data_IF_564200803494
#
_entry.id   IF_564200803494
#
_cell.length_a   1.000
_cell.length_b   1.000
_cell.length_c   1.000
_cell.angle_alpha   90.00
_cell.angle_beta   90.00
_cell.angle_gamma   90.00
#
_symmetry.space_group_name_H-M   'P 1'
#
loop_
_entity.id
_entity.type
_entity.pdbx_description
1 polymer ?
#
# COMPACT_ATOMS: atom_id res chain seq x y z
N UNK A 1 2.65 15.35 2.65
CA UNK A 1 1.73 14.07 3.30
C UNK A 1 2.43 13.14 3.62
N UNK A 2 2.38 12.68 4.30
CA UNK A 2 3.15 10.81 4.91
C UNK A 2 1.95 9.83 4.79
N UNK A 3 2.77 8.68 5.43
CA UNK A 3 1.90 7.54 5.09
C UNK A 3 0.94 7.52 6.31
N UNK A 4 -0.45 6.97 6.14
CA UNK A 4 -1.42 6.86 6.80
C UNK A 4 -2.01 5.56 6.88
N UNK A 5 -2.16 4.83 8.24
CA UNK A 5 -2.33 3.54 8.33
C UNK A 5 -3.71 3.22 7.82
N UNK A 6 -4.35 2.49 7.57
CA UNK A 6 -5.72 1.97 6.86
C UNK A 6 -6.28 1.55 8.77
N UNK A 7 -7.11 2.07 9.04
CA UNK A 7 -7.75 2.32 10.66
C UNK A 7 -7.66 0.89 11.25
N UNK A 8 -8.24 0.20 10.81
CA UNK A 8 -8.67 -1.73 11.08
C UNK A 8 -6.81 -2.47 11.05
N UNK A 9 -5.50 -1.57 10.78
CA UNK A 9 -4.35 -2.40 10.43
C UNK A 9 -3.98 -2.39 11.57
N UNK A 10 -4.06 -1.56 12.51
CA UNK A 10 -3.53 -1.36 14.31
C UNK A 10 -4.27 -3.21 14.86
N UNK A 11 -5.41 -3.29 15.04
CA UNK A 11 -5.65 -4.10 15.68
C UNK A 11 -5.77 -5.58 15.13
N UNK A 12 -5.95 -5.54 13.83
CA UNK A 12 -5.89 -7.04 12.87
C UNK A 12 -4.45 -7.16 13.00
N UNK A 13 -3.52 -7.01 12.97
CA UNK A 13 -2.18 -7.23 13.00
C UNK A 13 -1.61 -7.26 14.55
N UNK A 14 -2.53 -6.21 15.55
CA UNK A 14 -2.29 -6.96 16.77
C UNK A 14 -2.21 -8.59 17.33
N UNK A 15 -3.14 -9.36 16.60
CA UNK A 15 -3.11 -10.77 16.79
C UNK A 15 -2.09 -11.49 16.66
N UNK A 16 -1.14 -10.95 15.24
CA UNK A 16 -0.03 -11.55 14.78
C UNK A 16 1.18 -11.24 16.00
N UNK A 17 1.46 -9.72 16.41
CA UNK A 17 2.44 -9.75 17.18
C UNK A 17 2.09 -10.06 18.64
N UNK A 18 1.22 -10.57 19.17
CA UNK A 18 0.75 -10.29 20.74
C UNK A 18 1.76 -11.29 21.16
N UNK A 19 2.39 -12.56 20.34
CA UNK A 19 3.37 -13.39 21.18
C UNK A 19 4.63 -12.96 21.24
N UNK A 20 5.63 -12.63 20.06
CA UNK A 20 6.81 -12.05 19.93
C UNK A 20 6.17 -10.59 18.80
N UNK A 21 7.00 -9.60 18.46
CA UNK A 21 7.05 -9.21 17.15
C UNK A 21 7.49 -9.78 15.58
N UNK A 22 6.29 -10.26 15.07
CA UNK A 22 7.20 -10.68 13.95
C UNK A 22 6.96 -9.66 12.98
N UNK A 23 6.36 -8.67 13.19
CA UNK A 23 6.19 -7.88 11.91
C UNK A 23 7.54 -6.61 12.64
N UNK A 24 8.64 -6.44 12.15
CA UNK A 24 9.84 -5.54 12.97
C UNK A 24 8.92 -4.12 13.02
N UNK A 25 8.32 -3.37 12.21
CA UNK A 25 8.20 -1.82 12.09
C UNK A 25 5.98 -1.94 11.49
N UNK A 26 5.93 -1.28 11.67
CA UNK A 26 4.53 -0.86 11.92
C UNK A 26 4.45 -0.53 9.87
N UNK A 27 5.38 -0.19 9.19
CA UNK A 27 5.38 -0.24 7.90
C UNK A 27 5.69 -1.23 7.31
N UNK A 28 6.09 -2.21 8.28
CA UNK A 28 5.61 -3.42 7.42
C UNK A 28 3.94 -3.91 7.30
N UNK A 29 3.35 -3.48 8.15
CA UNK A 29 1.71 -4.06 7.83
C UNK A 29 1.03 -2.93 7.02
N UNK A 30 1.83 -2.14 6.95
CA UNK A 30 1.48 -1.12 5.78
C UNK A 30 1.27 -1.29 4.59
N UNK A 31 2.61 -2.10 4.26
CA UNK A 31 3.17 -2.55 3.08
C UNK A 31 2.62 -3.98 2.34
N UNK A 32 2.28 -4.77 3.39
CA UNK A 32 1.53 -5.33 2.92
C UNK A 32 0.26 -5.27 2.78
N UNK A 33 -0.68 -4.35 3.17
CA UNK A 33 -1.74 -3.49 2.63
C UNK A 33 -1.53 -2.86 1.10
N UNK A 34 -1.32 -2.19 1.22
CA UNK A 34 -0.38 -1.65 -0.18
C UNK A 34 -0.09 -2.33 -1.32
N UNK A 35 0.75 -3.73 -1.33
CA UNK A 35 0.64 -4.42 -2.22
C UNK A 35 -0.32 -4.75 -2.32
N UNK A 36 -1.24 -5.45 -1.42
CA UNK A 36 -2.43 -6.11 -2.07
C UNK A 36 -3.45 -5.07 -2.80
N UNK A 37 -3.68 -4.37 -2.15
CA UNK A 37 -4.36 -2.98 -2.86
C UNK A 37 -4.02 -2.76 -4.56
N UNK A 38 -2.45 -2.62 -4.43
CA UNK A 38 -2.51 -2.68 -5.59
C UNK A 38 -2.46 -3.24 -6.81
N UNK A 39 -1.89 -4.84 -6.35
CA UNK A 39 -2.28 -5.77 -7.39
C UNK A 39 -3.44 -5.90 -7.74
N UNK A 40 -4.33 -5.86 -6.97
CA UNK A 40 -5.72 -5.62 -6.97
C UNK A 40 -6.45 -4.80 -7.79
N UNK A 41 -5.93 -3.36 -7.86
CA UNK A 41 -6.15 -1.96 -8.55
C UNK A 41 -7.42 -2.00 -7.68
N UNK A 42 -7.18 -1.40 -6.14
CA UNK A 42 -8.18 -1.09 -5.49
C UNK A 42 -8.05 -0.06 -4.75
N UNK A 43 -9.10 0.71 -4.92
CA UNK A 43 -8.82 2.03 -3.81
C UNK A 43 -10.00 1.40 -2.52
N UNK A 44 -9.00 1.85 -1.42
CA UNK A 44 -10.59 2.21 -0.34
C UNK A 44 -10.74 3.80 -0.34
N UNK A 45 -11.58 3.63 0.87
CA UNK A 45 -12.03 5.65 1.28
C UNK A 45 -11.32 6.08 1.84
N UNK A 46 -11.73 7.75 1.94
CA UNK A 46 -10.93 8.52 2.99
C UNK A 46 -10.83 8.12 3.97
N UNK A 47 -12.34 7.34 4.79
CA UNK A 47 -12.34 7.30 6.61
C UNK A 47 -12.51 6.22 6.62
N UNK A 48 -11.31 5.18 5.35
CA UNK A 48 -10.42 3.89 6.41
C UNK A 48 -9.47 4.11 6.59
N UNK A 49 -8.50 5.18 6.61
CA UNK A 49 -7.71 5.05 6.75
C UNK A 49 -7.50 6.22 7.74
N UNK A 50 -6.68 6.21 8.56
CA UNK A 50 -5.85 7.06 9.72
C UNK A 50 -5.85 8.53 9.17
N UNK A 51 -6.54 9.89 9.78
CA UNK A 51 -6.11 11.13 9.42
C UNK A 51 -4.98 11.54 9.54
N UNK A 52 -4.43 11.38 10.64
CA UNK A 52 -2.78 11.30 10.83
C UNK A 52 -1.88 10.23 10.55
N UNK A 53 -0.64 11.25 10.20
CA UNK A 53 0.65 10.45 9.15
C UNK A 53 1.24 9.78 10.19
N UNK A 54 1.03 8.66 10.45
CA UNK A 54 1.93 7.74 11.34
C UNK A 54 3.80 7.52 10.99
N UNK A 55 3.90 8.18 9.77
CA UNK A 55 5.47 8.40 9.22
C UNK A 55 5.08 9.44 8.36
N UNK A 56 6.24 10.31 7.78
CA UNK A 56 6.45 11.01 7.01
C UNK A 56 7.32 10.87 5.60
N UNK A 57 7.79 9.59 5.81
CA UNK A 57 8.74 9.05 4.71
C UNK A 57 8.97 7.93 4.97
N UNK A 58 9.59 7.05 3.48
CA UNK A 58 10.74 5.51 3.26
C UNK A 58 11.13 5.38 4.46
N UNK A 59 10.86 4.62 5.46
CA UNK A 59 11.80 4.12 6.83
C UNK A 59 12.82 3.33 6.05
N UNK A 60 14.43 3.89 7.16
CA UNK A 60 15.50 2.75 6.77
C UNK A 60 15.53 1.62 5.42
N UNK A 61 14.96 0.59 5.96
CA UNK A 61 14.55 -1.04 5.26
C UNK A 61 14.15 -0.61 3.44
N UNK A 62 13.45 0.41 3.57
CA UNK A 62 12.34 0.77 2.25
C UNK A 62 13.16 2.08 1.33
N UNK A 63 13.60 2.22 2.31
CA UNK A 63 14.39 3.94 1.08
C UNK A 63 14.69 3.51 -0.48
N UNK A 64 15.88 2.47 -0.60
CA UNK A 64 16.10 1.76 -1.82
C UNK A 64 14.96 0.88 -2.72
N UNK A 65 13.86 1.02 -2.05
CA UNK A 65 12.65 0.48 -2.52
C UNK A 65 11.81 1.19 -3.02
N UNK A 66 12.04 2.84 -2.38
CA UNK A 66 11.13 3.55 -3.11
C UNK A 66 10.63 3.55 -4.49
N UNK A 67 11.40 3.31 -5.19
CA UNK A 67 11.24 3.34 -6.62
C UNK A 67 10.33 2.85 -7.26
N UNK A 68 10.47 1.24 -6.41
CA UNK A 68 9.42 0.03 -7.05
C UNK A 68 8.19 0.11 -6.94
N UNK A 69 8.00 0.67 -5.53
CA UNK A 69 6.84 1.16 -4.85
C UNK A 69 6.07 2.10 -5.49
N UNK A 70 7.12 3.10 -6.42
CA UNK A 70 6.28 3.86 -6.89
C UNK A 70 6.14 3.91 -8.42
N UNK A 71 7.01 3.01 -8.88
CA UNK A 71 6.48 1.64 -10.17
C UNK A 71 5.20 1.10 -10.13
N UNK A 72 4.92 0.42 -8.98
CA UNK A 72 3.88 -0.35 -8.66
C UNK A 72 2.67 0.54 -8.70
N UNK A 73 2.44 1.71 -7.91
CA UNK A 73 1.62 2.32 -8.37
C UNK A 73 1.54 3.60 -9.48
N UNK A 74 2.37 3.47 -10.32
CA UNK A 74 2.35 4.16 -11.60
C UNK A 74 1.59 2.80 -12.50
N UNK A 75 2.24 1.77 -12.54
CA UNK A 75 1.49 0.43 -12.84
C UNK A 75 0.12 0.09 -12.44
N UNK A 76 -0.94 0.50 -11.77
CA UNK A 76 -1.66 0.13 -10.98
C UNK A 76 -3.15 0.95 -11.36
N UNK A 77 -2.37 3.20 -11.28
CA UNK A 77 -3.15 3.41 -12.07
C UNK A 77 -3.80 3.30 -13.49
N UNK A 78 -2.02 3.58 -14.27
CA UNK A 78 -2.28 2.68 -15.15
C UNK A 78 -3.77 2.17 -15.91
N UNK A 79 -3.43 0.60 -15.25
CA UNK A 79 -4.24 -0.20 -15.76
C UNK A 79 -5.92 0.01 -14.93
N UNK A 80 -6.41 0.89 -14.20
CA UNK A 80 -7.35 1.53 -13.26
C UNK A 80 -7.89 2.64 -14.45
N UNK A 81 -6.78 3.35 -15.00
CA UNK A 81 -7.20 4.42 -15.83
C UNK A 81 -7.55 4.05 -17.34
N UNK A 82 -7.27 2.61 -17.60
CA UNK A 82 -7.23 2.07 -18.89
C UNK A 82 -6.27 2.64 -19.51
N UNK A 83 -5.27 3.15 -19.51
CA UNK A 83 -3.83 4.34 -19.83
C UNK A 83 -3.07 3.38 -20.65
N UNK A 84 -2.69 3.07 -22.32
CA UNK A 84 -2.28 1.90 -22.95
C UNK A 84 -0.40 2.60 -22.96
N UNK A 85 0.29 1.74 -22.37
CA UNK A 85 1.63 1.87 -21.97
C UNK A 85 2.45 2.55 -23.41
N UNK A 86 1.67 2.33 -24.32
CA UNK A 86 2.28 2.87 -25.70
C UNK A 86 1.89 4.59 -25.98
N UNK A 87 1.31 4.38 -25.01
CA UNK A 87 0.81 6.33 -24.95
C UNK A 87 1.48 6.87 -24.12
N UNK A 88 2.55 7.45 -24.99
CA UNK A 88 4.07 8.10 -23.75
C UNK A 88 3.41 9.32 -23.72
N UNK A 89 2.13 10.20 -24.13
CA UNK A 89 1.41 11.49 -23.52
C UNK A 89 0.79 11.08 -22.36
N UNK A 90 -0.18 10.31 -22.13
CA UNK A 90 -1.11 9.67 -21.29
C UNK A 90 0.24 9.47 -20.11
N UNK A 91 0.70 8.47 -20.67
CA UNK A 91 2.18 7.85 -19.37
C UNK A 91 2.58 9.03 -18.69
N UNK A 92 3.11 10.10 -19.60
CA UNK A 92 4.10 11.11 -19.08
C UNK A 92 2.91 12.06 -18.07
N UNK A 93 2.02 12.37 -18.69
CA UNK A 93 0.77 13.49 -17.74
C UNK A 93 0.90 12.41 -16.72
N UNK A 94 0.57 11.11 -16.41
CA UNK A 94 0.00 10.19 -15.41
C UNK A 94 1.05 10.69 -14.02
N UNK A 95 2.82 10.22 -14.63
CA UNK A 95 3.95 10.21 -14.01
C UNK A 95 3.60 12.04 -13.30
N UNK A 96 3.75 12.69 -13.85
CA UNK A 96 3.92 14.30 -13.34
C UNK A 96 3.29 14.87 -12.37
N UNK A 97 1.50 13.79 -12.49
CA UNK A 97 0.52 13.73 -10.99
C UNK A 97 1.23 13.48 -10.38
N UNK A 98 1.74 12.20 -10.18
CA UNK A 98 2.08 11.42 -9.06
C UNK A 98 3.91 11.77 -7.86
N UNK A 99 4.22 12.19 -9.16
CA UNK A 99 5.54 11.95 -8.89
C UNK A 99 6.09 13.94 -8.28
N UNK A 100 6.83 14.03 -7.01
CA UNK A 100 7.04 15.19 -7.14
C UNK A 100 8.90 14.75 -6.52
N UNK A 101 9.82 15.84 -7.17
CA UNK A 101 11.30 15.18 -6.93
C UNK A 101 11.74 15.85 -5.50
N UNK A 102 10.88 16.92 -4.87
CA UNK A 102 11.87 17.11 -3.52
C UNK A 102 11.09 17.26 -2.32
N UNK A 103 9.81 16.04 -2.30
CA UNK A 103 9.17 15.50 -1.14
C UNK A 103 9.82 14.38 -0.42
N UNK A 104 9.89 14.29 0.57
CA UNK A 104 10.71 13.34 1.18
C UNK A 104 10.47 11.29 0.50
N UNK A 105 9.11 11.61 0.09
CA UNK A 105 8.96 9.83 -0.65
C UNK A 105 8.47 9.99 -1.98
N UNK A 106 9.39 11.05 -2.69
CA UNK A 106 8.99 11.41 -4.27
C UNK A 106 8.10 10.95 -4.49
N UNK A 107 6.88 11.26 -3.87
CA UNK A 107 5.60 11.72 -4.76
C UNK A 107 5.13 12.75 -4.15
N UNK A 108 4.12 13.11 -5.10
CA UNK A 108 3.22 14.50 -5.04
C UNK A 108 2.09 14.35 -3.72
N UNK A 109 1.21 15.09 -3.43
CA UNK A 109 0.30 15.26 -2.45
C UNK A 109 -0.66 13.71 -3.15
N UNK A 110 -0.70 13.79 -4.64
CA UNK A 110 -2.05 13.17 -5.22
C UNK A 110 -1.02 11.85 -5.18
N UNK A 111 0.03 11.20 -5.78
CA UNK A 111 0.85 10.39 -5.21
C UNK A 111 0.39 9.77 -3.73
N UNK A 112 1.04 10.46 -2.76
CA UNK A 112 0.43 9.82 -1.34
C UNK A 112 -0.60 9.70 -0.85
N UNK A 113 -1.50 10.26 -1.33
CA UNK A 113 -3.09 10.09 -1.38
C UNK A 113 -3.62 8.84 -1.78
N UNK A 114 -3.17 8.65 -3.15
CA UNK A 114 -3.70 7.18 -4.05
C UNK A 114 -3.15 5.67 -2.97
N UNK A 115 -1.49 6.41 -2.87
CA UNK A 115 -0.80 4.76 -1.71
C UNK A 115 -1.23 4.87 -0.91
N UNK A 116 -2.23 5.82 -0.07
CA UNK A 116 -2.67 5.64 1.38
C UNK A 116 -4.17 4.69 0.97
N UNK A 117 -4.71 5.24 0.44
CA UNK A 117 -5.68 4.41 -0.46
C UNK A 117 -5.78 3.68 -0.91
N UNK A 118 -4.60 2.51 -1.74
CA UNK A 118 -4.53 1.52 -2.20
C UNK A 118 -4.25 1.05 -0.57
N UNK A 119 -3.51 1.07 -0.08
CA UNK A 119 -3.33 0.44 1.74
C UNK A 119 -4.57 0.29 2.20
N UNK A 120 -5.35 1.23 2.16
CA UNK A 120 -7.18 0.83 3.13
C UNK A 120 -7.72 0.05 1.72
N UNK A 121 -7.58 -0.02 0.38
CA UNK A 121 -8.47 -1.18 -0.11
C UNK A 121 -7.84 -2.35 -0.03
N UNK A 122 -6.72 -2.91 0.44
CA UNK A 122 -5.73 -4.25 0.19
C UNK A 122 -6.28 -4.54 1.66
N UNK A 123 -6.31 -3.34 2.59
CA UNK A 123 -6.84 -3.92 4.04
C UNK A 123 -7.95 -4.62 3.90
N UNK A 124 -9.15 -3.62 3.36
CA UNK A 124 -10.41 -4.48 3.47
C UNK A 124 -9.98 -5.88 2.76
N UNK A 125 -9.12 -6.39 1.50
CA UNK A 125 -9.32 -7.64 0.74
C UNK A 125 -8.61 -8.11 1.83
N UNK A 126 -7.92 -8.26 2.72
CA UNK A 126 -7.19 -9.21 3.44
C UNK A 126 -8.18 -9.17 4.92
N UNK A 127 -8.68 -8.64 5.49
CA UNK A 127 -9.76 -8.71 6.13
C UNK A 127 -10.88 -9.31 5.91
N UNK A 128 -11.69 -9.25 4.36
CA UNK A 128 -12.62 -10.28 4.17
C UNK A 128 -12.13 -11.72 4.00
N UNK A 129 -11.21 -11.96 2.90
CA UNK A 129 -10.27 -13.23 2.48
C UNK A 129 -9.48 -13.28 3.26
N UNK A 130 -9.08 -13.03 4.78
CA UNK A 130 -8.19 -13.78 5.61
C UNK A 130 -8.79 -13.88 7.17
N UNK A 131 -9.13 -14.95 7.58
CA UNK A 131 -9.80 -15.17 9.06
C UNK A 131 -8.36 -14.11 10.17
N UNK A 132 -8.98 -13.77 10.95
CA UNK A 132 -8.31 -12.98 11.96
C UNK A 132 -7.35 -14.43 12.71
N UNK A 133 -5.89 -14.43 12.39
CA UNK A 133 -5.12 -15.15 13.16
C UNK A 133 -3.96 -14.44 14.01
N UNK A 134 -3.35 -15.26 14.95
CA UNK A 134 -2.54 -15.04 15.52
C UNK A 134 -1.01 -15.61 14.78
N UNK A 135 -1.13 -16.46 14.20
CA UNK A 135 -0.06 -17.32 13.65
C UNK A 135 0.50 -16.58 12.20
N UNK A 136 1.31 -15.94 12.50
CA UNK A 136 1.86 -15.15 10.81
C UNK A 136 2.48 -16.11 9.75
N UNK A 137 2.06 -17.03 10.04
CA UNK A 137 2.86 -18.36 8.87
C UNK A 137 0.87 -18.77 8.02
N UNK A 138 0.26 -18.78 9.08
CA UNK A 138 -0.94 -18.84 8.16
C UNK A 138 -1.09 -17.37 7.24
N UNK A 139 -1.59 -16.54 8.17
CA UNK A 139 -1.11 -15.40 7.58
C UNK A 139 -0.42 -15.00 6.05
N UNK A 140 1.20 -15.46 6.37
CA UNK A 140 1.44 -15.31 4.93
C UNK A 140 1.19 -16.22 4.11
N UNK A 141 0.65 -17.61 3.99
CA UNK A 141 0.27 -18.62 3.20
C UNK A 141 -0.93 -18.22 2.79
N UNK A 142 -1.54 -17.31 3.12
CA UNK A 142 -3.31 -17.28 2.51
C UNK A 142 -2.69 -15.46 1.96
N UNK A 143 -2.02 -14.81 2.04
CA UNK A 143 -1.81 -13.54 1.54
C UNK A 143 -1.26 -13.91 -0.06
N UNK A 144 -0.11 -14.47 0.25
CA UNK A 144 0.50 -15.41 -1.11
C UNK A 144 -0.57 -15.88 -2.25
N UNK A 145 -1.18 -16.88 -1.41
CA UNK A 145 -2.55 -17.15 -2.01
C UNK A 145 -3.54 -16.27 -2.79
N UNK A 146 -3.31 -15.02 -2.30
CA UNK A 146 -4.60 -13.86 -2.83
C UNK A 146 -3.90 -13.18 -3.92
N UNK A 147 -2.40 -13.00 -3.92
CA UNK A 147 -1.51 -11.94 -4.97
C UNK A 147 -1.02 -13.32 -5.79
N UNK A 148 -1.41 -14.53 -5.98
CA UNK A 148 -1.12 -15.54 -7.18
C UNK A 148 -2.70 -15.83 -7.93
N UNK A 149 -3.76 -15.21 -7.40
CA UNK A 149 -5.29 -15.86 -7.78
C UNK A 149 -6.03 -14.92 -8.43
N UNK A 150 -4.88 -13.90 -9.37
CA UNK A 150 -5.42 -13.01 -10.62
C UNK A 150 -4.60 -13.44 -11.78
#
# INVERSE_FOLDING_TARGET
MGFKLPREAREYYKLIDQKEKRFKMMFDKYYMCLIMGLDNKKLGRQEEYENADFIEGYPQPYQDKSHLIIGLLINAEMERQGIDAEDRASVESLILQLIETDSSTKLSEKGMELLNRYAAGGMNIIRDSIPKTGDLEVFLVSYHRLLNSN
#
